data_IF_274961837754
#
_entry.id   IF_274961837754
#
_cell.length_a   1.000
_cell.length_b   1.000
_cell.length_c   1.000
_cell.angle_alpha   90.00
_cell.angle_beta   90.00
_cell.angle_gamma   90.00
#
_symmetry.space_group_name_H-M   'P 1'
#
loop_
_entity.id
_entity.type
_entity.pdbx_description
1 polymer ?
#
# COMPACT_ATOMS: atom_id res chain seq x y z
N UNK A 1 15.51 -16.57 -2.42
CA UNK A 1 14.50 -15.60 -2.31
C UNK A 1 15.33 -14.20 -2.62
N UNK A 2 15.12 -12.92 -3.43
CA UNK A 2 15.31 -11.70 -2.99
C UNK A 2 15.28 -11.63 -1.73
N UNK A 3 16.25 -10.77 -0.58
CA UNK A 3 15.17 -10.52 0.20
C UNK A 3 15.54 -8.59 0.34
N UNK A 4 14.51 -7.76 0.60
CA UNK A 4 14.68 -6.35 0.40
C UNK A 4 15.47 -5.59 1.66
N UNK A 5 16.43 -5.36 0.99
CA UNK A 5 17.30 -4.17 2.00
C UNK A 5 16.80 -3.66 3.15
N UNK A 6 17.46 -3.68 3.90
CA UNK A 6 17.09 -2.28 5.08
C UNK A 6 17.64 -1.32 4.61
N UNK A 7 16.38 0.02 5.09
CA UNK A 7 16.66 1.06 4.79
C UNK A 7 17.06 1.17 2.83
N UNK A 8 16.37 0.75 2.42
CA UNK A 8 16.12 0.62 0.26
C UNK A 8 15.04 1.83 0.48
N UNK A 9 15.24 2.80 -0.49
CA UNK A 9 13.58 3.55 -1.18
C UNK A 9 12.82 2.17 -1.21
N UNK A 10 12.42 0.86 -1.40
CA UNK A 10 11.68 0.29 -1.05
C UNK A 10 10.92 -0.45 0.16
N UNK A 11 12.21 -0.30 0.61
CA UNK A 11 11.80 -0.57 2.37
C UNK A 11 11.15 0.22 3.31
N UNK A 12 11.60 1.64 2.54
CA UNK A 12 11.07 3.18 3.03
C UNK A 12 9.58 3.49 2.97
N UNK A 13 9.39 2.95 1.69
CA UNK A 13 7.90 2.73 1.50
C UNK A 13 6.84 2.11 1.98
N UNK A 14 7.66 0.88 2.14
CA UNK A 14 6.86 -0.33 2.67
C UNK A 14 6.37 0.41 4.44
N UNK A 15 7.54 0.92 5.11
CA UNK A 15 6.86 1.48 6.49
C UNK A 15 5.98 2.74 6.46
N UNK A 16 6.19 3.71 5.16
CA UNK A 16 5.01 4.46 5.11
C UNK A 16 3.96 3.83 4.91
N UNK A 17 3.63 3.16 3.74
CA UNK A 17 2.48 2.17 3.47
C UNK A 17 1.68 1.41 4.71
N UNK A 18 2.96 0.92 5.49
CA UNK A 18 2.41 0.61 7.11
C UNK A 18 1.90 1.43 8.22
N UNK A 19 2.43 2.56 8.09
CA UNK A 19 2.32 3.54 8.99
C UNK A 19 0.86 4.43 8.68
N UNK A 20 0.77 4.71 7.44
CA UNK A 20 -0.69 4.84 6.97
C UNK A 20 -1.97 3.96 7.21
N UNK A 21 -1.74 2.83 6.79
CA UNK A 21 -2.81 1.86 7.11
C UNK A 21 -2.75 1.64 8.66
N UNK A 22 -1.99 1.37 9.62
CA UNK A 22 -2.35 1.23 10.92
C UNK A 22 -2.98 3.05 11.26
N UNK A 23 -2.68 3.53 10.73
CA UNK A 23 -3.43 5.08 11.28
C UNK A 23 -4.82 5.34 11.00
N UNK A 24 -5.63 4.26 9.81
CA UNK A 24 -6.28 4.61 9.30
C UNK A 24 -7.05 3.07 8.86
N UNK A 25 -7.64 2.28 10.26
CA UNK A 25 -8.10 0.91 10.32
C UNK A 25 -9.55 1.39 9.71
N UNK A 26 -9.50 0.05 8.54
CA UNK A 26 -11.04 0.09 8.27
C UNK A 26 -11.83 -1.44 8.53
N UNK A 27 -12.85 -1.46 8.91
CA UNK A 27 -13.66 -2.58 9.21
C UNK A 27 -14.03 -3.61 7.73
N UNK A 28 -14.01 -4.72 7.97
CA UNK A 28 -14.50 -5.70 6.66
C UNK A 28 -15.58 -5.29 6.08
N UNK A 29 -15.87 -5.33 4.70
CA UNK A 29 -16.71 -4.79 3.53
C UNK A 29 -17.14 -3.47 3.50
N UNK A 30 -15.71 -2.73 4.63
CA UNK A 30 -15.83 -0.77 4.48
C UNK A 30 -15.12 -0.54 4.12
N UNK A 31 -13.72 -1.26 3.95
CA UNK A 31 -12.25 -0.95 3.08
C UNK A 31 -11.97 0.04 2.53
N UNK A 32 -13.24 1.27 1.97
CA UNK A 32 -13.01 2.02 0.75
C UNK A 32 -11.75 2.76 0.54
N UNK A 33 -11.67 3.38 1.84
CA UNK A 33 -10.38 4.24 2.03
C UNK A 33 -9.11 3.57 1.55
N UNK A 34 -9.27 2.16 2.45
CA UNK A 34 -7.90 1.48 2.11
C UNK A 34 -7.66 1.34 0.85
N UNK A 35 -8.83 0.57 0.11
CA UNK A 35 -8.88 -0.04 -1.29
C UNK A 35 -8.15 1.56 -2.35
N UNK A 36 -9.21 2.57 -1.89
CA UNK A 36 -8.39 3.98 -2.41
C UNK A 36 -7.21 4.25 -2.58
N UNK A 37 -6.28 3.87 -1.59
CA UNK A 37 -4.70 4.05 -0.69
C UNK A 37 -4.14 3.01 -1.96
N UNK A 38 -4.63 1.53 -1.62
CA UNK A 38 -3.65 0.84 -2.38
C UNK A 38 -3.84 0.79 -3.48
N UNK A 39 -4.94 0.98 -4.38
CA UNK A 39 -4.86 1.77 -5.89
C UNK A 39 -4.26 2.72 -6.56
N UNK A 40 -3.92 3.73 -5.39
CA UNK A 40 -3.04 4.80 -5.97
C UNK A 40 -1.36 4.30 -5.49
N UNK A 41 -1.34 3.78 -4.38
CA UNK A 41 0.30 3.15 -4.61
C UNK A 41 0.50 2.54 -6.35
N UNK A 42 -0.51 1.45 -6.51
CA UNK A 42 -0.45 0.41 -7.55
C UNK A 42 0.08 1.64 -8.40
N UNK A 43 -0.93 2.44 -8.99
CA UNK A 43 -1.08 2.90 -9.74
C UNK A 43 0.62 3.99 -10.01
N UNK A 44 0.87 4.52 -9.12
CA UNK A 44 2.16 5.26 -8.77
C UNK A 44 3.21 4.60 -9.22
N UNK A 45 3.26 2.98 -9.69
CA UNK A 45 4.76 2.37 -9.68
C UNK A 45 3.71 1.70 -11.08
N UNK A 46 3.12 2.74 -11.90
CA UNK A 46 2.37 2.09 -13.31
C UNK A 46 2.17 0.16 -13.49
N UNK A 47 1.38 0.06 -12.43
CA UNK A 47 0.88 -1.07 -12.26
C UNK A 47 -0.81 -1.32 -12.82
N UNK A 48 -0.77 -2.05 -14.11
CA UNK A 48 -2.39 -2.18 -14.07
C UNK A 48 -3.30 -2.34 -13.04
N UNK A 49 -4.67 -1.94 -12.82
CA UNK A 49 -5.44 -1.98 -11.42
C UNK A 49 -7.16 -2.34 -12.31
N UNK A 50 -7.80 -3.25 -11.52
CA UNK A 50 -8.77 -3.30 -12.14
C UNK A 50 -9.27 -3.44 -10.42
N UNK A 51 -11.19 -2.09 -10.81
CA UNK A 51 -11.69 -1.79 -9.52
C UNK A 51 -13.22 -2.95 -9.46
N UNK A 52 -13.85 -3.16 -8.65
CA UNK A 52 -15.01 -3.36 -8.29
C UNK A 52 -16.19 -2.74 -8.64
#
# INVERSE_FOLDING_TARGET
>A
MSTIANKSDLHEQMVTWRHHLHQHPELSFKEKMTSDYIASVLQSHDIEIHRG
#
